data_IF_309954395686
#
_entry.id   IF_309954395686
#
_cell.length_a   1.000
_cell.length_b   1.000
_cell.length_c   1.000
_cell.angle_alpha   90.00
_cell.angle_beta   90.00
_cell.angle_gamma   90.00
#
_symmetry.space_group_name_H-M   'P 1'
#
loop_
_entity.id
_entity.type
_entity.pdbx_description
1 polymer ?
#
# COMPACT_ATOMS: atom_id res chain seq x y z
N UNK A 1 -21.35 11.47 7.45
CA UNK A 1 -21.12 10.80 8.62
C UNK A 1 -19.80 12.15 8.91
N UNK A 2 -20.22 12.48 10.68
CA UNK A 2 -19.40 13.01 11.23
C UNK A 2 -18.32 12.92 11.47
N UNK A 3 -16.83 13.45 11.20
CA UNK A 3 -15.81 12.71 11.98
C UNK A 3 -15.73 11.90 13.30
N UNK A 4 -16.31 12.81 14.36
CA UNK A 4 -16.49 12.63 15.85
C UNK A 4 -17.42 10.71 16.17
N UNK A 5 -18.17 10.50 15.17
CA UNK A 5 -18.85 9.25 15.20
C UNK A 5 -17.61 7.67 14.23
N UNK A 6 -16.84 8.20 13.77
CA UNK A 6 -15.87 7.51 13.13
C UNK A 6 -14.84 7.22 14.20
N UNK A 7 -14.56 8.10 14.92
CA UNK A 7 -13.16 7.95 15.88
C UNK A 7 -13.55 6.57 16.93
N UNK A 8 -14.76 6.86 17.36
CA UNK A 8 -15.89 5.99 18.51
C UNK A 8 -16.34 4.26 18.45
N UNK A 9 -15.86 3.81 16.94
CA UNK A 9 -16.10 2.34 16.85
C UNK A 9 -14.86 2.19 16.79
N UNK A 10 -14.04 1.37 17.24
CA UNK A 10 -12.49 0.78 17.38
C UNK A 10 -12.29 0.02 16.02
N UNK A 11 -13.64 -1.16 15.91
CA UNK A 11 -13.16 -1.89 14.69
C UNK A 11 -13.36 -0.83 13.81
N UNK A 12 -14.17 -0.07 13.21
CA UNK A 12 -14.37 0.99 12.70
C UNK A 12 -12.84 1.58 11.77
N UNK A 13 -12.30 2.12 12.93
CA UNK A 13 -11.00 2.65 13.08
C UNK A 13 -10.08 1.63 12.26
N UNK A 14 -9.82 0.42 12.36
CA UNK A 14 -9.00 -0.84 12.66
C UNK A 14 -9.23 -1.20 10.96
N UNK A 15 -10.47 -0.87 10.65
CA UNK A 15 -10.67 -1.49 9.41
C UNK A 15 -10.79 -0.56 8.35
N UNK A 16 -10.56 0.86 7.90
CA UNK A 16 -10.07 2.28 7.83
C UNK A 16 -8.52 1.83 7.03
N UNK A 17 -7.79 1.11 8.74
CA UNK A 17 -6.23 1.69 8.61
C UNK A 17 -6.23 0.59 7.53
N UNK A 18 -6.47 -1.09 7.78
CA UNK A 18 -5.99 -1.75 7.10
C UNK A 18 -6.73 -1.88 5.19
N UNK A 19 -7.96 -0.96 5.09
CA UNK A 19 -8.29 -0.16 3.47
C UNK A 19 -6.67 0.51 3.26
N UNK A 20 -6.63 1.33 4.04
CA UNK A 20 -5.71 2.86 3.58
C UNK A 20 -4.12 1.53 2.90
N UNK A 21 -4.27 1.07 4.17
CA UNK A 21 -2.57 0.28 3.71
C UNK A 21 -2.81 -0.60 2.16
N UNK A 22 -4.07 -1.26 2.17
CA UNK A 22 -4.35 -2.37 1.16
C UNK A 22 -4.11 -1.29 -0.33
N UNK A 23 -4.91 0.34 -0.05
CA UNK A 23 -4.91 0.93 -1.57
C UNK A 23 -3.55 1.70 -1.18
N UNK A 24 -2.54 1.76 -0.34
CA UNK A 24 -0.96 1.91 -0.90
C UNK A 24 -0.04 0.35 -1.16
N UNK A 25 -0.63 -0.60 -1.24
CA UNK A 25 0.02 -1.40 -2.29
C UNK A 25 -0.38 -1.53 -3.34
N UNK A 26 1.40 -1.72 -3.94
CA UNK A 26 1.50 -1.86 -5.76
C UNK A 26 0.17 -2.81 -6.43
N UNK A 27 -0.80 -2.55 -7.06
CA UNK A 27 -1.44 -3.03 -8.05
C UNK A 27 -0.70 -3.95 -8.82
N UNK A 28 0.32 -4.55 -8.91
CA UNK A 28 0.88 -5.31 -9.44
C UNK A 28 0.90 -6.47 -8.49
N UNK A 29 1.31 -6.37 -7.38
CA UNK A 29 1.34 -7.04 -6.27
C UNK A 29 0.44 -7.49 -5.97
N UNK A 30 -1.19 -7.22 -6.28
CA UNK A 30 -2.35 -7.56 -6.02
C UNK A 30 -2.32 -8.76 -6.41
N UNK A 31 -2.70 -10.19 -5.74
CA UNK A 31 -3.62 -11.04 -6.64
C UNK A 31 -2.10 -12.15 -7.08
N UNK A 32 -1.06 -11.75 -6.62
CA UNK A 32 0.36 -12.93 -6.81
C UNK A 32 0.27 -14.00 -5.84
N UNK A 33 0.65 -15.07 -6.45
CA UNK A 33 1.28 -15.99 -5.32
C UNK A 33 2.06 -15.96 -3.76
N UNK A 34 2.09 -16.40 -2.85
CA UNK A 34 2.70 -15.82 -1.71
C UNK A 34 3.93 -16.32 -1.84
N UNK A 35 4.36 -17.20 -2.86
CA UNK A 35 5.91 -17.61 -3.18
C UNK A 35 6.39 -16.24 -3.95
N UNK A 36 6.03 -15.68 -4.28
CA UNK A 36 5.84 -14.38 -5.40
C UNK A 36 6.62 -13.13 -4.41
N UNK A 37 5.39 -13.20 -4.18
CA UNK A 37 5.42 -11.85 -2.67
C UNK A 37 6.76 -12.06 -2.29
N UNK A 38 7.08 -13.23 -1.22
CA UNK A 38 7.68 -13.61 -0.11
C UNK A 38 9.63 -13.04 -1.41
N UNK A 39 9.48 -12.81 -2.71
CA UNK A 39 10.80 -12.92 -3.59
C UNK A 39 10.89 -11.25 -3.66
N UNK A 40 9.80 -10.53 -3.04
CA UNK A 40 9.48 -9.13 -2.76
C UNK A 40 10.25 -8.94 -1.51
N UNK A 41 10.07 -9.54 -0.72
CA UNK A 41 10.56 -9.34 0.79
C UNK A 41 9.37 -8.95 1.85
N UNK A 42 8.07 -9.21 1.66
CA UNK A 42 7.05 -9.21 1.80
C UNK A 42 6.81 -10.70 2.74
N UNK A 43 6.74 -10.29 4.22
CA UNK A 43 7.03 -11.27 5.01
C UNK A 43 5.48 -11.17 6.45
N UNK A 44 5.13 -10.43 6.31
CA UNK A 44 3.88 -10.22 6.96
C UNK A 44 2.65 -10.73 6.65
N UNK A 45 1.87 -11.41 7.39
CA UNK A 45 0.41 -12.36 7.43
C UNK A 45 -0.57 -11.11 6.64
N UNK A 46 -0.81 -10.17 7.48
CA UNK A 46 -1.56 -9.16 7.23
C UNK A 46 -1.45 -8.63 5.21
N UNK A 47 0.16 -8.55 5.21
CA UNK A 47 -0.09 -7.77 3.93
C UNK A 47 -0.29 -9.38 3.11
N UNK A 48 -0.28 -9.95 3.48
CA UNK A 48 -0.78 -11.14 2.19
C UNK A 48 -1.89 -11.34 2.21
N UNK A 49 -2.73 -11.41 3.21
CA UNK A 49 -4.48 -11.55 3.19
C UNK A 49 -4.88 -9.85 2.64
N UNK A 50 -4.04 -8.91 2.87
CA UNK A 50 -4.15 -7.62 1.60
C UNK A 50 -4.11 -7.82 0.16
N UNK A 51 -2.87 -8.42 0.04
CA UNK A 51 -3.06 -8.90 -1.41
C UNK A 51 -3.45 -10.10 -2.44
N UNK A 52 -3.93 -10.72 -0.97
CA UNK A 52 -5.01 -11.41 -2.27
C UNK A 52 -6.76 -10.83 -2.30
N UNK A 53 -6.77 -9.31 -2.10
CA UNK A 53 -7.84 -8.87 -2.50
C UNK A 53 -7.48 -7.78 -3.38
N UNK A 54 -8.04 -8.24 -4.67
CA UNK A 54 -7.78 -7.22 -5.60
C UNK A 54 -8.49 -6.65 -6.22
N UNK A 55 -10.18 -6.37 -5.65
CA UNK A 55 -11.05 -5.58 -5.85
C UNK A 55 -11.38 -4.61 -4.52
N UNK A 56 -11.66 -3.30 -4.86
CA UNK A 56 -12.43 -2.91 -3.81
C UNK A 56 -14.23 -3.42 -3.58
N UNK A 57 -14.74 -3.95 -4.41
CA UNK A 57 -15.81 -4.84 -4.13
C UNK A 57 -15.70 -5.87 -3.06
N UNK A 58 -14.17 -6.65 -3.49
CA UNK A 58 -13.88 -8.17 -2.85
C UNK A 58 -13.70 -7.17 -1.30
N UNK A 59 -12.80 -6.23 -1.21
CA UNK A 59 -12.38 -5.71 0.40
C UNK A 59 -13.83 -5.29 0.97
N UNK A 60 -15.03 -4.77 0.04
CA UNK A 60 -16.20 -4.36 0.93
C UNK A 60 -16.86 -5.68 1.24
N UNK A 61 -16.50 -6.82 0.31
CA UNK A 61 -17.28 -8.18 0.82
C UNK A 61 -16.68 -8.83 2.16
N UNK A 62 -15.16 -9.21 2.24
CA UNK A 62 -14.44 -9.44 2.92
C UNK A 62 -14.77 -8.80 4.24
N UNK A 63 -14.56 -7.27 4.57
CA UNK A 63 -14.75 -6.83 5.87
C UNK A 63 -16.34 -6.52 5.89
N UNK A 64 -17.01 -6.36 5.28
CA UNK A 64 -18.85 -6.48 5.31
C UNK A 64 -18.93 -4.58 5.06
N UNK A 65 -17.98 -3.97 4.56
CA UNK A 65 -18.08 -2.58 4.33
C UNK A 65 -18.81 -2.10 3.25
N UNK A 66 -20.11 -1.25 3.74
CA UNK A 66 -20.47 -0.68 2.42
C UNK A 66 -19.75 -0.25 1.33
N UNK A 67 -20.62 0.00 0.02
CA UNK A 67 -19.53 0.82 -1.25
C UNK A 67 -19.43 2.33 -0.85
N UNK A 68 -20.50 3.02 -0.62
CA UNK A 68 -20.61 4.09 -0.43
C UNK A 68 -19.93 5.02 0.76
N UNK A 69 -19.08 3.68 2.30
CA UNK A 69 -18.40 4.17 3.24
C UNK A 69 -16.82 4.09 2.52
N UNK A 70 -16.58 3.34 1.68
CA UNK A 70 -15.28 2.99 0.94
C UNK A 70 -15.50 4.31 -0.28
N UNK A 71 -15.91 4.66 -0.56
CA UNK A 71 -16.26 6.09 -1.41
C UNK A 71 -15.57 7.27 -1.00
N UNK A 72 -16.59 7.38 0.47
CA UNK A 72 -16.08 8.41 1.62
C UNK A 72 -14.22 8.22 2.57
N UNK A 73 -14.04 6.99 2.15
CA UNK A 73 -12.61 6.54 3.05
C UNK A 73 -12.21 7.35 1.55
N UNK A 74 -11.61 6.72 0.13
CA UNK A 74 -11.12 6.95 -0.63
C UNK A 74 -10.82 8.76 -0.90
N UNK A 75 -12.07 9.65 -0.72
CA UNK A 75 -11.94 10.97 -0.39
C UNK A 75 -11.31 11.58 0.73
N UNK A 76 -11.40 11.09 1.81
CA UNK A 76 -10.78 11.13 3.06
C UNK A 76 -9.24 10.80 2.84
N UNK A 77 -8.85 9.54 2.17
CA UNK A 77 -7.40 9.48 1.86
C UNK A 77 -6.44 10.30 1.14
N UNK A 78 -7.65 10.68 -0.31
CA UNK A 78 -7.12 11.96 -1.03
C UNK A 78 -6.98 13.45 -0.34
N UNK A 79 -7.86 13.45 0.53
CA UNK A 79 -7.06 14.88 1.36
C UNK A 79 -6.10 14.84 2.25
N UNK A 80 -6.29 13.67 3.01
CA UNK A 80 -5.25 13.40 4.23
C UNK A 80 -4.02 13.26 4.11
N UNK A 81 -3.63 12.28 2.97
CA UNK A 81 -3.02 11.67 2.40
C UNK A 81 -2.74 10.19 2.94
N UNK A 82 -1.74 9.63 2.71
CA UNK A 82 -1.48 8.42 2.99
C UNK A 82 -0.59 8.33 4.62
N UNK A 83 -0.44 7.72 5.37
CA UNK A 83 0.26 8.18 6.85
C UNK A 83 1.87 7.60 6.30
N UNK A 84 2.64 8.54 6.83
CA UNK A 84 4.44 7.97 6.76
C UNK A 84 4.45 6.36 6.96
N UNK A 85 4.08 6.06 7.86
CA UNK A 85 4.46 4.63 8.58
C UNK A 85 2.97 3.72 7.78
N UNK A 86 2.58 3.97 6.79
CA UNK A 86 1.56 3.26 5.76
C UNK A 86 2.70 2.78 4.91
N UNK A 87 3.49 3.03 4.45
CA UNK A 87 4.66 2.82 3.10
C UNK A 87 6.21 2.15 4.05
N UNK A 88 5.59 1.81 5.54
CA UNK A 88 6.65 1.11 5.87
C UNK A 88 7.26 -0.48 5.28
N UNK A 89 6.20 -1.21 4.83
CA UNK A 89 6.05 -2.49 4.09
C UNK A 89 7.21 -1.98 2.46
N UNK A 90 7.01 -0.51 1.81
CA UNK A 90 7.65 -0.76 0.44
C UNK A 90 9.27 0.09 0.84
N UNK A 91 10.03 0.26 2.29
CA UNK A 91 11.28 0.25 2.24
C UNK A 91 11.65 -1.68 1.92
N UNK A 92 11.21 -2.36 2.54
CA UNK A 92 11.27 -3.71 1.91
C UNK A 92 11.77 -3.87 0.34
N UNK A 93 10.76 -3.18 -0.54
CA UNK A 93 11.08 -3.01 -2.04
C UNK A 93 12.67 -2.46 -2.02
N UNK A 94 13.15 -1.16 -1.42
CA UNK A 94 14.11 -0.66 -1.79
C UNK A 94 15.27 -1.56 -2.78
N UNK A 95 15.88 -2.59 -2.01
CA UNK A 95 16.77 -3.15 -2.36
C UNK A 95 16.28 -3.55 -4.06
N UNK A 96 15.61 -3.96 -4.16
CA UNK A 96 14.77 -4.64 -5.62
C UNK A 96 14.63 -3.50 -6.47
N UNK A 97 14.36 -2.06 -5.79
CA UNK A 97 13.69 -1.07 -6.95
C UNK A 97 15.65 -0.56 -7.07
N UNK A 98 16.26 -0.39 -6.53
CA UNK A 98 17.28 -0.09 -6.50
C UNK A 98 18.21 -0.83 -7.29
N UNK A 99 18.03 -2.42 -7.28
CA UNK A 99 18.91 -3.27 -8.18
C UNK A 99 17.98 -3.38 -9.87
N UNK A 100 16.62 -3.13 -9.61
CA UNK A 100 16.20 -2.76 -10.82
C UNK A 100 16.53 -1.32 -11.67
N UNK A 101 16.64 0.03 -10.99
CA UNK A 101 17.36 1.31 -11.47
C UNK A 101 18.75 0.95 -11.95
N UNK A 102 19.35 0.08 -11.08
CA UNK A 102 20.77 -0.34 -11.52
C UNK A 102 20.98 -0.72 -12.76
N UNK A 103 20.34 -1.75 -12.54
CA UNK A 103 20.33 -2.39 -14.23
C UNK A 103 20.10 -1.76 -15.42
N UNK A 104 18.44 -0.52 -14.96
CA UNK A 104 18.14 -0.13 -16.20
C UNK A 104 19.14 0.99 -16.43
N UNK A 105 20.50 1.63 -15.32
CA UNK A 105 20.77 2.69 -16.05
C UNK A 105 22.39 2.11 -16.21
N UNK A 106 22.60 0.88 -16.00
CA UNK A 106 23.51 0.03 -16.51
C UNK A 106 23.54 -0.18 -18.01
N UNK A 107 22.22 -0.54 -18.69
CA UNK A 107 21.76 -0.38 -19.71
C UNK A 107 21.61 0.76 -20.41
N UNK A 108 20.99 1.16 -19.88
CA UNK A 108 19.95 2.91 -20.98
C UNK A 108 20.50 4.02 -20.28
N UNK A 109 21.51 4.56 -19.20
CA UNK A 109 21.93 5.54 -18.52
C UNK A 109 21.24 6.41 -17.70
N UNK A 110 20.19 6.34 -17.14
CA UNK A 110 19.30 7.21 -16.45
C UNK A 110 19.33 7.33 -14.67
N UNK A 111 20.35 8.10 -14.32
CA UNK A 111 21.09 8.11 -13.39
C UNK A 111 20.16 9.46 -12.15
N UNK A 112 19.30 9.73 -12.72
CA UNK A 112 18.26 11.02 -11.80
C UNK A 112 17.17 10.12 -11.41
N UNK A 113 17.07 9.29 -11.95
CA UNK A 113 16.07 8.12 -11.16
C UNK A 113 16.08 7.45 -10.15
N UNK A 114 17.43 7.26 -10.09
CA UNK A 114 17.71 7.11 -8.39
C UNK A 114 17.99 7.55 -7.32
N UNK A 115 18.12 8.92 -7.79
CA UNK A 115 17.96 10.33 -6.94
C UNK A 115 16.97 10.75 -6.73
N UNK A 116 15.84 10.56 -7.38
CA UNK A 116 14.17 10.51 -6.99
C UNK A 116 13.87 9.64 -5.63
N UNK A 117 13.93 7.81 -6.12
CA UNK A 117 13.87 7.26 -4.93
C UNK A 117 14.24 7.46 -3.76
N UNK A 118 15.82 7.36 -3.64
CA UNK A 118 16.68 8.23 -2.44
C UNK A 118 15.46 9.66 -1.89
N UNK A 119 15.91 10.16 -2.55
CA UNK A 119 14.74 11.67 -1.75
C UNK A 119 13.49 10.99 -1.33
N UNK A 120 12.45 9.93 -1.99
CA UNK A 120 10.78 9.98 -1.57
C UNK A 120 11.32 9.30 -1.01
N UNK A 121 12.24 7.85 -0.72
CA UNK A 121 11.46 6.71 0.30
C UNK A 121 12.77 6.37 1.13
N UNK A 122 13.92 6.69 1.06
CA UNK A 122 14.92 6.05 1.80
C UNK A 122 15.48 7.83 3.09
N UNK A 123 14.99 8.75 2.69
CA UNK A 123 15.15 10.22 3.58
C UNK A 123 14.22 10.43 4.11
N UNK A 124 13.28 9.63 4.50
CA UNK A 124 11.96 10.08 5.36
C UNK A 124 11.38 9.26 6.57
#
# INVERSE_FOLDING_TARGET
>A
MKEEEFIKDPYKKQTYESYALWKSLPSFLKGQPRVSLEKFGINEEIIFDLLAIKTQAEFSKTYSIDVGTLTDWNKRLEKDGLSKDINAWARKLTPNVIFALYKNITKNGRAHEVRAWYELIENN
#
